data_IF_945430094747
#
_entry.id   IF_945430094747
#
_cell.length_a   1.000
_cell.length_b   1.000
_cell.length_c   1.000
_cell.angle_alpha   90.00
_cell.angle_beta   90.00
_cell.angle_gamma   90.00
#
_symmetry.space_group_name_H-M   'P 1'
#
loop_
_entity.id
_entity.type
_entity.pdbx_description
1 polymer ?
#
# COMPACT_ATOMS: atom_id res chain seq x y z
N UNK A 1 -16.65 -9.99 20.84
CA UNK A 1 -16.59 -9.31 19.57
C UNK A 1 -16.67 -10.86 18.72
N UNK A 2 -17.50 -11.47 18.25
CA UNK A 2 -17.55 -12.92 16.93
C UNK A 2 -17.18 -12.68 15.57
N UNK A 3 -17.30 -13.66 15.19
CA UNK A 3 -17.19 -13.61 13.26
C UNK A 3 -18.14 -12.35 12.73
N UNK A 4 -19.60 -12.83 13.40
CA UNK A 4 -20.60 -11.57 12.66
C UNK A 4 -19.59 -10.11 13.06
N UNK A 5 -19.67 -9.85 14.37
CA UNK A 5 -19.01 -8.47 14.52
C UNK A 5 -17.87 -7.76 13.61
N UNK A 6 -17.00 -8.66 13.24
CA UNK A 6 -15.96 -8.62 12.66
C UNK A 6 -16.03 -8.04 11.47
N UNK A 7 -17.11 -9.59 10.66
CA UNK A 7 -17.84 -9.26 9.73
C UNK A 7 -18.06 -7.51 9.33
N UNK A 8 -19.15 -7.14 10.21
CA UNK A 8 -20.06 -5.65 10.21
C UNK A 8 -18.86 -4.32 10.07
N UNK A 9 -17.95 -5.00 11.43
CA UNK A 9 -17.02 -3.97 11.00
C UNK A 9 -16.18 -3.97 10.07
N UNK A 10 -15.59 -4.91 9.48
CA UNK A 10 -14.95 -4.76 8.11
C UNK A 10 -15.65 -4.14 6.84
N UNK A 11 -17.13 -4.55 6.77
CA UNK A 11 -18.10 -4.12 6.05
C UNK A 11 -18.54 -2.38 5.82
N UNK A 12 -18.61 -2.30 6.96
CA UNK A 12 -18.15 -0.16 7.36
C UNK A 12 -16.95 0.62 7.28
N UNK A 13 -16.11 -0.36 7.33
CA UNK A 13 -14.43 0.21 6.54
C UNK A 13 -14.28 -0.14 5.50
N UNK A 14 -15.32 -1.29 4.65
CA UNK A 14 -14.64 -1.11 3.06
C UNK A 14 -15.87 -0.32 2.43
N UNK A 15 -16.88 -0.16 2.63
CA UNK A 15 -18.20 1.11 1.98
C UNK A 15 -17.54 2.58 2.07
N UNK A 16 -16.35 2.90 3.62
CA UNK A 16 -15.75 4.17 3.48
C UNK A 16 -14.86 4.28 2.32
N UNK A 17 -14.19 3.01 2.06
CA UNK A 17 -13.24 2.75 0.86
C UNK A 17 -13.73 2.74 -0.36
N UNK A 18 -15.02 2.25 -0.59
CA UNK A 18 -15.78 3.11 -1.51
C UNK A 18 -15.69 3.59 -2.18
N UNK A 19 -15.74 4.93 -1.00
CA UNK A 19 -15.92 6.46 -1.66
C UNK A 19 -14.97 7.04 -1.58
N UNK A 20 -13.95 6.25 -1.03
CA UNK A 20 -12.13 7.46 -0.75
C UNK A 20 -11.27 6.20 -1.44
N UNK A 21 -11.42 6.05 -2.57
CA UNK A 21 -10.47 5.16 -3.34
C UNK A 21 -8.92 6.26 -3.14
N UNK A 22 -7.50 5.10 -2.18
CA UNK A 22 -6.49 5.54 -2.22
C UNK A 22 -5.54 5.27 -2.93
N UNK A 23 -5.31 6.01 -4.20
CA UNK A 23 -4.27 5.12 -5.60
C UNK A 23 -3.63 6.69 -6.02
N UNK A 24 -2.35 6.50 -6.61
CA UNK A 24 -2.14 7.54 -7.05
C UNK A 24 -2.68 8.34 -8.68
N UNK A 25 -3.10 9.20 -9.01
CA UNK A 25 -3.69 9.46 -9.94
C UNK A 25 -2.83 9.83 -11.23
N UNK A 26 -2.99 9.19 -12.31
CA UNK A 26 -1.88 9.17 -13.27
C UNK A 26 -2.83 10.24 -14.10
N UNK A 27 -3.42 10.81 -14.27
CA UNK A 27 -3.95 11.88 -15.11
C UNK A 27 -3.61 12.85 -14.92
N UNK A 28 -2.90 13.06 -13.40
CA UNK A 28 -2.33 14.27 -13.21
C UNK A 28 -1.12 14.44 -13.74
N UNK A 29 -0.67 13.43 -14.84
CA UNK A 29 0.38 13.26 -15.25
C UNK A 29 0.20 13.58 -17.15
N UNK A 30 0.54 14.88 -16.85
CA UNK A 30 0.20 15.78 -18.39
C UNK A 30 0.04 14.16 -20.01
N UNK A 31 1.25 13.73 -20.25
CA UNK A 31 1.45 12.44 -21.54
C UNK A 31 0.45 11.60 -20.77
N UNK A 32 0.16 11.28 -19.58
CA UNK A 32 -0.85 9.99 -19.22
C UNK A 32 -2.21 10.03 -19.30
N UNK A 33 -2.55 10.99 -19.25
CA UNK A 33 -4.17 12.02 -19.12
C UNK A 33 -4.99 11.10 -20.16
N UNK A 34 -3.98 11.08 -21.43
CA UNK A 34 -5.04 10.39 -22.32
C UNK A 34 -5.57 9.12 -22.32
N UNK A 35 -4.61 8.45 -20.90
CA UNK A 35 -5.37 6.97 -21.14
C UNK A 35 -6.58 6.72 -20.54
N UNK A 36 -7.61 7.79 -19.89
CA UNK A 36 -8.83 6.99 -19.46
C UNK A 36 -9.29 8.97 -18.64
N UNK A 37 -10.01 8.82 -19.92
CA UNK A 37 -11.07 10.51 -19.80
C UNK A 37 -12.70 9.88 -19.94
N UNK A 38 -13.17 9.64 -18.88
CA UNK A 38 -12.90 10.33 -17.27
C UNK A 38 -12.44 9.25 -16.73
N UNK A 39 -12.31 7.86 -16.93
CA UNK A 39 -12.41 6.65 -16.59
C UNK A 39 -11.46 5.51 -17.12
N UNK A 40 -10.39 4.95 -17.03
CA UNK A 40 -9.00 4.29 -17.26
C UNK A 40 -9.79 3.53 -18.50
N UNK A 41 -9.40 3.62 -19.76
CA UNK A 41 -9.93 3.01 -21.22
C UNK A 41 -9.35 1.71 -21.52
N UNK A 42 -10.22 0.55 -20.87
CA UNK A 42 -9.06 -0.52 -20.79
C UNK A 42 -9.11 -1.37 -21.95
N UNK A 43 -9.81 -0.89 -22.96
CA UNK A 43 -10.04 -1.47 -24.03
C UNK A 43 -8.33 -1.21 -24.71
N UNK A 44 -7.88 -0.20 -24.19
CA UNK A 44 -7.35 0.29 -25.20
C UNK A 44 -6.02 0.46 -24.22
N UNK A 45 -5.84 -0.22 -23.14
CA UNK A 45 -4.30 -0.31 -22.37
C UNK A 45 -3.09 -1.04 -23.43
N UNK A 46 -4.00 -2.22 -24.04
CA UNK A 46 -2.42 -2.78 -25.09
C UNK A 46 -1.91 -2.12 -26.65
N UNK A 47 -3.02 -1.10 -26.78
CA UNK A 47 -2.14 0.06 -27.70
C UNK A 47 -0.46 0.41 -27.51
N UNK A 48 0.03 0.51 -27.95
CA UNK A 48 1.30 0.85 -28.35
C UNK A 48 1.34 2.76 -28.14
N UNK A 49 2.17 2.90 -26.46
CA UNK A 49 2.98 4.37 -26.90
C UNK A 49 4.06 4.50 -27.03
N UNK A 50 4.92 4.73 -27.96
CA UNK A 50 6.13 4.73 -28.08
C UNK A 50 6.59 3.64 -28.66
N UNK A 51 7.38 2.50 -27.65
CA UNK A 51 8.01 1.40 -27.65
C UNK A 51 6.78 0.06 -26.88
N UNK A 52 6.59 0.52 -26.20
CA UNK A 52 5.46 -0.09 -25.16
C UNK A 52 4.26 -0.41 -25.14
N UNK A 53 3.56 -0.59 -24.41
CA UNK A 53 2.25 -0.77 -24.26
C UNK A 53 1.73 0.65 -23.48
N UNK A 54 0.26 1.00 -23.34
CA UNK A 54 -0.25 2.07 -22.45
C UNK A 54 -0.28 1.32 -20.96
N UNK A 55 -1.06 -0.35 -20.85
CA UNK A 55 -0.58 -0.74 -19.58
C UNK A 55 0.61 -0.74 -19.14
N UNK A 56 1.90 -1.43 -19.73
CA UNK A 56 3.59 -1.19 -19.41
C UNK A 56 3.81 -0.22 -19.31
N UNK A 57 3.17 1.19 -19.32
CA UNK A 57 3.42 2.57 -18.89
C UNK A 57 3.02 2.69 -17.35
N UNK A 58 1.52 2.55 -17.36
CA UNK A 58 1.41 2.43 -16.27
C UNK A 58 1.12 1.75 -14.90
N UNK A 59 1.90 0.31 -15.38
CA UNK A 59 2.52 -0.49 -14.54
C UNK A 59 3.99 -0.15 -13.86
N UNK A 60 4.50 0.65 -15.09
CA UNK A 60 6.12 1.23 -14.13
C UNK A 60 5.28 2.72 -13.19
N UNK A 61 4.52 3.65 -13.78
CA UNK A 61 4.07 4.38 -13.10
C UNK A 61 3.71 3.87 -11.22
N UNK A 62 3.17 2.64 -11.32
CA UNK A 62 2.31 2.28 -10.25
C UNK A 62 3.41 1.72 -9.25
N UNK A 63 4.60 1.10 -10.05
CA UNK A 63 5.68 0.28 -9.74
C UNK A 63 6.55 1.79 -8.70
N UNK A 64 6.41 2.43 -9.27
CA UNK A 64 7.53 4.04 -8.62
C UNK A 64 7.05 4.87 -7.89
N UNK A 65 5.48 4.94 -8.18
CA UNK A 65 4.68 4.99 -6.69
C UNK A 65 4.62 4.91 -5.70
N UNK A 66 4.63 3.21 -5.91
CA UNK A 66 4.66 2.28 -4.58
C UNK A 66 6.26 2.13 -3.87
N UNK A 67 7.33 2.79 -4.24
CA UNK A 67 8.21 2.14 -3.72
C UNK A 67 8.82 3.94 -3.17
N UNK A 68 8.09 5.05 -4.18
CA UNK A 68 8.57 6.85 -3.23
C UNK A 68 7.48 6.83 -2.13
N UNK A 69 6.09 5.98 -2.28
CA UNK A 69 5.07 6.13 -1.10
C UNK A 69 5.12 5.63 -0.03
N UNK A 70 6.84 5.79 0.69
CA UNK A 70 6.61 5.59 2.46
C UNK A 70 7.13 6.41 3.22
N UNK A 71 6.90 7.50 2.75
CA UNK A 71 7.12 8.75 4.14
C UNK A 71 5.81 8.83 4.59
N UNK A 72 5.70 9.88 5.33
CA UNK A 72 4.87 10.62 6.47
C UNK A 72 3.90 11.06 6.08
N UNK A 73 3.47 11.96 4.59
CA UNK A 73 2.40 12.37 4.24
C UNK A 73 2.45 11.75 2.82
N UNK A 74 1.38 11.00 2.53
CA UNK A 74 0.87 10.55 1.18
C UNK A 74 0.87 11.40 0.00
N UNK A 75 0.03 12.36 0.53
CA UNK A 75 -0.52 13.63 -0.71
C UNK A 75 0.86 14.29 -0.34
N UNK A 76 1.40 14.42 -0.26
CA UNK A 76 3.11 15.50 -0.37
C UNK A 76 3.44 14.46 -1.69
N UNK A 77 3.85 13.22 -0.99
CA UNK A 77 4.54 12.33 -1.93
C UNK A 77 4.03 11.88 -3.04
N UNK A 78 3.03 11.89 -3.28
CA UNK A 78 1.87 11.73 -4.54
C UNK A 78 2.49 13.20 -5.49
N UNK A 79 2.15 14.38 -5.23
CA UNK A 79 2.66 16.20 -5.53
C UNK A 79 3.63 16.00 -5.63
N UNK A 80 4.76 15.26 -5.07
CA UNK A 80 6.48 15.03 -5.69
C UNK A 80 6.21 14.29 -6.78
N UNK A 81 5.72 12.87 -6.71
CA UNK A 81 5.87 12.33 -7.61
C UNK A 81 5.51 12.68 -9.42
N UNK A 82 3.59 12.91 -9.29
CA UNK A 82 3.25 14.14 -10.20
C UNK A 82 4.29 15.30 -10.92
N UNK A 83 4.16 15.81 -9.87
CA UNK A 83 5.31 17.40 -10.36
C UNK A 83 6.85 16.66 -11.02
N UNK A 84 7.25 16.06 -10.66
CA UNK A 84 8.72 15.51 -10.96
C UNK A 84 8.82 14.98 -12.40
N UNK A 85 7.40 13.86 -12.38
CA UNK A 85 7.35 13.04 -13.59
C UNK A 85 7.00 14.29 -15.00
N UNK A 86 6.28 14.98 -14.48
CA UNK A 86 5.76 16.30 -15.45
C UNK A 86 6.74 16.93 -15.73
N UNK A 87 7.72 17.47 -14.80
CA UNK A 87 8.68 18.29 -15.21
C UNK A 87 9.75 17.36 -16.13
N UNK A 88 10.19 16.44 -15.74
CA UNK A 88 10.86 15.61 -16.67
C UNK A 88 10.76 15.06 -17.67
N UNK A 89 9.50 15.22 -17.91
CA UNK A 89 8.18 14.73 -19.76
C UNK A 89 8.20 16.20 -20.10
N UNK A 90 8.31 17.35 -19.55
CA UNK A 90 8.39 18.50 -19.97
C UNK A 90 9.28 19.17 -21.24
N UNK A 91 10.70 18.40 -20.67
CA UNK A 91 12.08 18.34 -21.33
C UNK A 91 12.47 16.84 -22.02
N UNK A 92 11.34 16.05 -22.08
CA UNK A 92 11.60 15.02 -23.34
C UNK A 92 12.36 13.78 -22.41
N UNK A 93 12.54 14.08 -21.35
CA UNK A 93 13.15 12.65 -19.81
C UNK A 93 11.89 11.79 -19.90
N UNK A 94 11.75 10.97 -20.48
CA UNK A 94 10.07 10.08 -21.05
C UNK A 94 10.12 8.66 -19.83
N UNK A 95 10.91 9.01 -18.44
CA UNK A 95 10.98 7.74 -18.14
C UNK A 95 10.59 6.81 -17.89
N UNK A 96 9.39 6.45 -18.13
CA UNK A 96 8.48 5.45 -18.46
C UNK A 96 8.36 4.34 -19.43
N UNK A 97 8.67 5.82 -20.14
CA UNK A 97 8.63 5.23 -22.27
C UNK A 97 9.85 4.60 -22.26
N UNK A 98 11.17 5.54 -22.09
CA UNK A 98 12.56 5.15 -21.86
C UNK A 98 13.10 5.55 -20.69
N UNK A 99 13.42 4.19 -19.67
CA UNK A 99 13.88 4.34 -18.26
C UNK A 99 15.12 4.97 -17.85
N UNK A 100 15.88 4.43 -19.32
CA UNK A 100 17.31 4.82 -19.99
C UNK A 100 17.55 6.74 -19.60
N UNK A 101 16.52 7.15 -19.93
CA UNK A 101 16.60 8.66 -20.11
C UNK A 101 17.09 9.05 -18.77
N UNK A 102 16.62 8.68 -17.89
CA UNK A 102 16.59 9.40 -16.05
C UNK A 102 17.58 9.00 -16.33
N UNK A 103 18.58 8.56 -16.56
CA UNK A 103 20.05 7.77 -16.02
C UNK A 103 20.81 8.69 -16.40
N UNK A 104 20.93 9.01 -18.13
CA UNK A 104 21.03 9.80 -18.73
C UNK A 104 21.03 11.26 -18.69
N UNK A 105 19.97 11.62 -18.27
CA UNK A 105 19.96 12.75 -17.54
C UNK A 105 19.69 13.09 -16.15
N UNK A 106 20.31 12.78 -15.21
CA UNK A 106 20.74 11.97 -13.79
C UNK A 106 20.57 12.96 -13.49
N UNK A 107 21.49 14.88 -14.03
CA UNK A 107 21.79 15.66 -13.00
C UNK A 107 20.63 16.87 -12.99
N UNK A 108 19.52 16.82 -14.24
CA UNK A 108 18.48 17.13 -14.64
C UNK A 108 17.17 16.62 -13.23
N UNK A 109 17.51 15.04 -13.27
CA UNK A 109 16.32 14.20 -12.21
C UNK A 109 16.77 14.44 -10.79
N UNK A 110 17.75 14.91 -10.91
CA UNK A 110 18.15 15.34 -9.63
C UNK A 110 17.63 16.75 -8.91
N UNK A 111 17.61 18.06 -9.97
CA UNK A 111 17.68 19.14 -9.36
C UNK A 111 15.87 19.18 -9.90
N UNK A 112 15.18 18.75 -10.55
CA UNK A 112 14.11 18.46 -10.75
C UNK A 112 13.24 17.40 -9.03
N UNK A 113 14.01 16.63 -8.44
CA UNK A 113 13.73 16.18 -7.49
C UNK A 113 13.80 17.46 -6.40
N UNK A 114 14.64 18.00 -6.12
CA UNK A 114 15.31 19.14 -4.88
C UNK A 114 13.65 20.37 -5.41
N UNK A 115 14.12 21.15 -6.87
CA UNK A 115 12.77 22.39 -6.96
C UNK A 115 11.49 21.18 -6.12
N UNK A 116 11.25 20.20 -6.44
CA UNK A 116 9.57 20.21 -6.83
C UNK A 116 9.17 20.00 -4.90
N UNK A 117 10.01 19.66 -4.48
CA UNK A 117 10.23 19.02 -2.78
C UNK A 117 10.22 20.24 -2.43
N UNK A 118 10.81 21.35 -2.91
CA UNK A 118 11.09 22.49 -2.34
C UNK A 118 9.82 23.39 -2.06
N UNK A 119 8.72 23.02 -2.96
CA UNK A 119 8.13 23.63 -3.62
C UNK A 119 6.95 23.31 -2.92
N UNK A 120 6.71 21.44 -2.80
CA UNK A 120 5.55 21.03 -2.20
C UNK A 120 5.49 21.40 -0.38
N UNK A 121 7.20 20.96 0.07
CA UNK A 121 7.65 21.76 1.77
C UNK A 121 7.23 23.26 1.39
N UNK A 122 6.90 24.13 0.70
CA UNK A 122 6.36 25.36 0.87
C UNK A 122 4.99 25.40 1.06
N UNK A 123 4.35 24.91 0.31
CA UNK A 123 2.78 24.50 0.34
C UNK A 123 2.10 23.74 1.48
N UNK A 124 3.06 22.85 1.69
CA UNK A 124 2.42 21.69 3.04
C UNK A 124 2.68 21.70 4.30
N UNK A 125 3.70 21.98 4.70
CA UNK A 125 5.00 21.83 5.76
C UNK A 125 4.12 22.66 6.58
N UNK A 126 3.24 23.73 7.06
CA UNK A 126 2.64 24.16 7.98
C UNK A 126 1.06 23.15 8.38
N UNK A 127 0.65 23.38 6.99
CA UNK A 127 -0.70 22.27 7.29
C UNK A 127 -0.63 20.70 7.95
N UNK A 128 0.67 20.18 7.67
CA UNK A 128 1.10 18.96 7.74
C UNK A 128 1.16 19.04 9.79
N UNK A 129 2.40 19.73 9.81
CA UNK A 129 2.57 20.14 11.12
C UNK A 129 1.57 20.27 12.06
N UNK A 130 0.44 21.37 11.81
CA UNK A 130 -0.37 21.55 12.52
C UNK A 130 -1.10 20.28 12.95
N UNK A 131 -1.49 19.61 12.01
CA UNK A 131 -2.47 18.03 11.63
C UNK A 131 -1.73 16.87 13.06
N UNK A 132 -0.15 17.14 12.82
CA UNK A 132 0.25 16.48 13.48
C UNK A 132 0.91 16.30 14.61
N UNK A 133 1.06 17.63 15.29
CA UNK A 133 1.71 18.66 16.64
C UNK A 133 3.00 18.45 16.67
N UNK A 134 3.53 18.93 15.07
CA UNK A 134 4.82 18.75 14.89
C UNK A 134 5.29 20.66 14.47
N UNK A 135 6.44 20.55 13.81
CA UNK A 135 7.30 21.85 13.91
C UNK A 135 7.41 21.64 11.93
N UNK A 136 6.73 22.57 11.05
CA UNK A 136 6.93 22.77 9.84
C UNK A 136 8.74 22.25 9.32
N UNK A 137 9.65 22.65 10.24
CA UNK A 137 10.82 22.42 9.51
C UNK A 137 10.87 20.46 9.72
N UNK A 138 10.61 19.73 10.35
CA UNK A 138 10.63 18.49 10.25
C UNK A 138 9.53 17.77 8.87
N UNK A 139 9.15 18.42 8.22
CA UNK A 139 8.57 18.14 7.15
C UNK A 139 9.59 17.98 6.28
N UNK A 140 9.57 16.19 5.39
CA UNK A 140 10.47 16.05 5.11
C UNK A 140 9.91 15.22 3.95
N UNK A 141 10.32 14.93 2.42
CA UNK A 141 9.61 13.81 1.96
C UNK A 141 10.33 12.87 1.34
N UNK A 142 11.53 12.81 1.79
CA UNK A 142 12.64 12.13 2.12
C UNK A 142 12.55 11.06 3.23
N UNK A 143 12.83 9.92 2.86
CA UNK A 143 12.39 8.96 4.21
C UNK A 143 13.25 9.16 5.25
N UNK A 144 13.33 9.27 6.79
CA UNK A 144 14.12 9.32 7.61
C UNK A 144 15.38 8.99 7.38
N UNK A 145 16.85 9.51 7.80
CA UNK A 145 18.13 9.54 7.63
C UNK A 145 18.48 9.82 5.89
N UNK A 146 17.94 9.96 5.09
CA UNK A 146 18.35 10.22 3.73
C UNK A 146 18.84 11.59 3.56
N UNK A 147 18.37 12.73 3.67
CA UNK A 147 18.89 13.98 4.00
C UNK A 147 19.22 14.77 2.80
N UNK A 148 19.53 13.67 1.54
CA UNK A 148 20.07 13.86 0.37
C UNK A 148 19.61 13.71 -0.59
N UNK A 149 19.42 13.92 -1.34
CA UNK A 149 18.30 13.49 -2.94
C UNK A 149 19.11 13.00 -3.52
N UNK A 150 20.56 12.77 -3.76
CA UNK A 150 21.30 11.82 -4.32
C UNK A 150 21.03 10.71 -4.19
N UNK A 151 21.04 10.25 -2.87
CA UNK A 151 20.20 8.77 -1.99
C UNK A 151 19.02 8.31 -2.63
N UNK A 152 17.89 9.31 -2.31
CA UNK A 152 16.73 9.25 -2.54
C UNK A 152 16.76 9.10 -4.04
N UNK A 153 17.14 9.93 -4.99
CA UNK A 153 16.76 9.67 -6.62
C UNK A 153 17.35 8.19 -6.78
N UNK A 154 18.47 8.04 -6.51
CA UNK A 154 19.02 6.24 -6.34
C UNK A 154 18.27 4.97 -6.21
N UNK A 155 18.10 5.38 -4.67
CA UNK A 155 17.05 4.18 -4.44
C UNK A 155 15.76 4.24 -4.54
N UNK A 156 15.18 5.45 -4.50
CA UNK A 156 12.97 5.45 -4.54
C UNK A 156 13.22 5.71 -6.09
N UNK A 157 13.50 6.14 -6.96
CA UNK A 157 13.70 6.11 -8.43
C UNK A 157 14.46 5.45 -9.73
N UNK A 158 15.83 5.40 -9.06
CA UNK A 158 16.66 4.70 -10.09
C UNK A 158 16.12 2.96 -9.96
N UNK A 159 16.05 2.84 -8.79
CA UNK A 159 16.11 1.35 -8.50
C UNK A 159 14.71 0.72 -9.47
N UNK A 160 13.20 1.73 -8.84
CA UNK A 160 12.40 0.69 -9.99
C UNK A 160 12.42 0.66 -11.53
N UNK A 161 13.03 2.13 -11.91
CA UNK A 161 13.24 2.55 -13.61
C UNK A 161 14.71 1.43 -14.06
N UNK A 162 15.16 0.88 -13.12
CA UNK A 162 16.57 -0.28 -13.64
C UNK A 162 15.49 -1.67 -13.26
N UNK A 163 14.68 -1.82 -13.03
CA UNK A 163 13.99 -2.60 -12.89
C UNK A 163 13.48 -2.95 -14.27
N UNK A 164 12.84 -1.98 -14.60
CA UNK A 164 12.24 -2.07 -16.00
C UNK A 164 12.79 -1.90 -17.32
N UNK A 165 14.35 -0.85 -17.43
CA UNK A 165 15.46 -1.05 -18.09
C UNK A 165 16.22 -2.29 -18.18
N UNK A 166 16.19 -3.51 -17.09
CA UNK A 166 16.68 -4.28 -17.41
C UNK A 166 15.94 -5.34 -17.65
N UNK A 167 14.62 -5.12 -17.48
CA UNK A 167 13.09 -6.39 -18.39
C UNK A 167 13.72 -5.99 -19.98
N UNK A 168 13.35 -4.75 -20.35
CA UNK A 168 13.51 -4.36 -21.38
C UNK A 168 14.68 -4.59 -22.26
N UNK A 169 16.10 -4.50 -21.37
CA UNK A 169 17.31 -5.34 -21.72
C UNK A 169 17.27 -6.78 -22.34
N UNK A 170 16.97 -7.39 -21.50
CA UNK A 170 16.51 -9.05 -21.53
C UNK A 170 15.48 -9.27 -22.67
N UNK A 171 14.74 -8.80 -23.17
CA UNK A 171 13.67 -9.06 -23.73
C UNK A 171 13.65 -7.60 -24.80
N UNK A 172 14.27 -7.11 -26.12
CA UNK A 172 13.91 -6.09 -26.64
C UNK A 172 12.85 -5.47 -27.54
N UNK A 173 12.60 -7.09 -28.10
CA UNK A 173 11.19 -7.27 -28.89
C UNK A 173 9.97 -7.05 -28.15
N UNK A 174 9.81 -7.21 -27.14
CA UNK A 174 8.69 -7.27 -25.92
C UNK A 174 7.95 -5.82 -25.73
N UNK A 175 7.30 -5.69 -25.99
CA UNK A 175 5.96 -4.39 -25.55
C UNK A 175 6.16 -3.88 -24.15
N UNK A 176 6.01 -5.08 -23.42
CA UNK A 176 5.37 -5.18 -21.73
C UNK A 176 6.39 -6.03 -21.25
N UNK A 177 7.23 -5.79 -21.14
CA UNK A 177 8.09 -6.55 -20.30
C UNK A 177 8.28 -6.81 -18.87
N UNK A 178 7.55 -5.70 -18.13
CA UNK A 178 7.62 -5.77 -16.68
C UNK A 178 6.10 -6.38 -16.50
N UNK A 179 4.86 -6.09 -17.70
CA UNK A 179 3.72 -6.94 -17.44
C UNK A 179 3.99 -8.32 -17.50
N UNK A 180 4.92 -9.04 -18.47
CA UNK A 180 4.98 -10.14 -18.40
C UNK A 180 5.94 -10.71 -17.44
N UNK A 181 6.73 -10.47 -17.09
CA UNK A 181 7.70 -10.69 -15.54
C UNK A 181 6.45 -10.66 -14.56
N UNK A 182 5.87 -9.54 -14.54
CA UNK A 182 4.56 -9.91 -13.31
C UNK A 182 3.61 -10.91 -13.19
N UNK A 183 2.80 -11.23 -14.40
CA UNK A 183 2.51 -12.15 -15.12
C UNK A 183 3.48 -13.79 -15.02
N UNK A 184 4.91 -13.93 -15.16
CA UNK A 184 4.96 -15.15 -14.32
C UNK A 184 5.27 -15.78 -13.40
N UNK A 185 4.66 -14.16 -12.21
CA UNK A 185 3.99 -15.25 -11.06
C UNK A 185 3.03 -15.51 -11.11
N UNK A 186 2.87 -16.86 -9.80
CA UNK A 186 1.79 -18.02 -10.25
C UNK A 186 0.25 -17.10 -9.56
N UNK A 187 0.19 -15.93 -8.78
CA UNK A 187 -0.39 -15.46 -8.47
C UNK A 187 -0.24 -13.72 -8.08
N UNK A 188 -1.02 -12.67 -7.85
CA UNK A 188 -0.80 -11.07 -7.52
C UNK A 188 0.55 -11.45 -6.25
N UNK A 189 -0.29 -12.21 -5.48
CA UNK A 189 0.36 -12.06 -3.95
C UNK A 189 2.08 -12.93 -4.08
N UNK A 190 1.79 -13.54 -5.15
CA UNK A 190 3.52 -14.09 -5.51
C UNK A 190 4.12 -12.84 -6.44
N UNK A 191 3.29 -12.20 -6.99
CA UNK A 191 4.15 -11.11 -7.65
C UNK A 191 4.72 -9.93 -6.91
N UNK A 192 3.56 -9.81 -6.13
CA UNK A 192 4.25 -8.71 -4.96
C UNK A 192 5.58 -9.44 -4.11
N UNK A 193 5.45 -10.57 -3.86
CA UNK A 193 6.97 -11.29 -3.11
C UNK A 193 7.93 -11.12 -4.82
N UNK A 194 7.50 -11.19 -5.79
CA UNK A 194 8.74 -11.06 -6.79
C UNK A 194 9.81 -10.02 -7.18
N UNK A 195 8.39 -9.02 -7.17
CA UNK A 195 9.08 -7.68 -7.42
C UNK A 195 10.02 -7.45 -5.98
N UNK A 196 9.98 -7.89 -5.07
CA UNK A 196 11.07 -7.41 -3.72
C UNK A 196 12.04 -8.58 -3.69
N UNK A 197 11.66 -9.55 -4.09
CA UNK A 197 12.92 -11.03 -3.73
C UNK A 197 13.39 -11.26 -4.77
N UNK A 198 13.11 -11.18 -6.29
CA UNK A 198 14.21 -11.78 -7.58
C UNK A 198 15.47 -10.90 -7.70
N UNK A 199 16.23 -12.20 -7.41
CA UNK A 199 17.37 -12.45 -6.93
C UNK A 199 17.82 -11.46 -8.17
N UNK A 200 17.45 -11.68 -9.85
CA UNK A 200 17.73 -10.44 -10.68
C UNK A 200 17.22 -9.38 -11.16
N UNK A 201 15.54 -9.26 -10.77
CA UNK A 201 14.75 -7.73 -11.06
C UNK A 201 14.05 -7.24 -9.32
N UNK A 202 14.84 -8.20 -8.26
CA UNK A 202 14.11 -7.43 -7.11
C UNK A 202 14.70 -6.18 -6.45
N UNK A 203 13.38 -5.88 -5.88
CA UNK A 203 13.83 -4.01 -5.30
C UNK A 203 14.61 -4.16 -3.96
N UNK A 204 14.14 -5.94 -3.96
CA UNK A 204 15.17 -5.86 -2.35
C UNK A 204 14.61 -4.68 -1.31
N UNK A 205 15.86 -3.88 -0.69
CA UNK A 205 15.79 -2.85 0.47
C UNK A 205 14.94 -1.25 0.22
N UNK A 206 14.92 -1.17 -1.28
CA UNK A 206 14.05 -0.23 -2.11
C UNK A 206 12.50 -0.45 -1.94
N UNK A 207 11.99 -1.78 -1.84
CA UNK A 207 10.64 -1.79 -0.98
C UNK A 207 10.01 -2.81 -0.30
N UNK A 208 9.70 -2.05 0.89
CA UNK A 208 8.86 -3.02 2.07
C UNK A 208 7.88 -3.53 1.16
N UNK A 209 7.90 -4.93 2.23
CA UNK A 209 6.26 -5.62 2.04
C UNK A 209 4.93 -4.73 1.46
N UNK A 210 4.92 -3.96 2.54
CA UNK A 210 3.51 -3.18 2.24
C UNK A 210 3.65 -2.65 1.34
N UNK A 211 4.65 -1.68 0.54
CA UNK A 211 4.71 -1.03 -0.60
C UNK A 211 4.58 -1.87 -1.84
N UNK A 212 5.04 -3.41 -1.73
CA UNK A 212 4.65 -4.66 -2.72
C UNK A 212 3.73 -4.92 -2.79
N UNK A 213 2.77 -4.80 -1.48
CA UNK A 213 1.28 -5.14 -1.63
C UNK A 213 0.16 -4.38 -1.91
N UNK A 214 0.85 -3.14 -1.59
CA UNK A 214 0.39 -1.71 -2.07
C UNK A 214 0.30 -1.88 -3.35
N UNK A 215 1.31 -1.97 -4.36
CA UNK A 215 1.76 -2.14 -5.40
C UNK A 215 0.88 -2.81 -6.34
N UNK A 216 0.38 -4.05 -5.92
CA UNK A 216 -0.53 -5.26 -6.08
C UNK A 216 -2.17 -5.16 -6.06
N UNK A 217 -2.53 -4.04 -4.88
CA UNK A 217 -3.95 -3.65 -4.90
C UNK A 217 -3.77 -2.34 -5.79
N UNK A 218 -3.65 -1.54 -6.23
CA UNK A 218 -3.00 -0.64 -7.51
C UNK A 218 -3.54 -1.85 -8.66
N UNK A 219 -2.55 -2.48 -8.75
CA UNK A 219 -2.39 -3.12 -10.07
C UNK A 219 -4.02 -4.11 -10.79
N UNK A 220 -4.32 -4.44 -9.30
CA UNK A 220 -5.79 -5.33 -9.53
C UNK A 220 -6.88 -4.78 -9.19
N UNK A 221 -6.91 -3.80 -8.20
CA UNK A 221 -8.17 -3.57 -7.98
C UNK A 221 -8.62 -1.92 -7.95
N UNK A 222 -7.00 -1.24 -8.47
CA UNK A 222 -7.31 0.41 -8.46
C UNK A 222 -7.68 1.13 -10.03
N UNK A 223 -6.75 0.12 -10.63
CA UNK A 223 -6.37 0.14 -12.31
C UNK A 223 -6.50 -1.17 -13.24
N UNK A 224 -7.34 -2.00 -12.62
CA UNK A 224 -7.60 -3.57 -12.96
C UNK A 224 -6.45 -3.85 -13.98
N UNK A 225 -5.25 -3.57 -13.76
CA UNK A 225 -4.25 -3.76 -15.21
C UNK A 225 -3.37 -4.63 -15.12
N UNK A 226 -3.56 -6.05 -14.12
CA UNK A 226 -3.68 -7.44 -14.16
C UNK A 226 -4.75 -7.93 -13.58
N UNK A 227 -5.67 -7.47 -13.61
CA UNK A 227 -6.69 -8.63 -13.07
C UNK A 227 -7.55 -9.26 -13.86
N UNK A 228 -7.96 -10.66 -13.76
CA UNK A 228 -8.27 -11.72 -14.52
C UNK A 228 -9.29 -12.31 -13.57
N UNK A 229 -10.49 -12.06 -13.71
CA UNK A 229 -11.86 -12.71 -12.94
C UNK A 229 -11.81 -14.04 -13.50
N UNK A 230 -11.41 -14.50 -14.19
CA UNK A 230 -11.86 -16.08 -14.93
C UNK A 230 -10.55 -16.62 -13.97
N UNK A 231 -9.70 -16.08 -13.34
CA UNK A 231 -8.35 -16.45 -12.59
C UNK A 231 -8.27 -16.38 -11.53
N UNK A 232 -8.98 -16.96 -10.54
CA UNK A 232 -9.08 -16.86 -8.85
C UNK A 232 -7.05 -16.24 -8.82
N UNK A 233 -6.47 -16.32 -9.32
CA UNK A 233 -5.11 -15.88 -9.36
C UNK A 233 -4.45 -14.56 -9.24
N UNK A 234 -5.46 -13.76 -9.66
CA UNK A 234 -5.54 -12.73 -10.05
C UNK A 234 -6.30 -11.98 -9.98
N UNK A 235 -7.66 -12.68 -9.30
CA UNK A 235 -8.84 -11.88 -8.75
C UNK A 235 -8.75 -10.64 -7.67
N UNK A 236 -9.42 -10.04 -7.43
CA UNK A 236 -9.82 -9.09 -6.20
C UNK A 236 -9.44 -9.64 -5.12
N UNK A 237 -9.11 -10.87 -4.86
CA UNK A 237 -8.42 -11.91 -3.68
C UNK A 237 -7.57 -11.93 -3.58
N UNK A 238 -7.10 -11.82 -4.77
CA UNK A 238 -5.37 -12.47 -5.00
C UNK A 238 -4.12 -11.75 -4.23
N UNK A 239 -4.67 -11.18 -3.67
CA UNK A 239 -3.21 -10.04 -2.47
C UNK A 239 -3.57 -10.19 -1.37
N UNK A 240 -2.66 -9.84 -0.21
CA UNK A 240 -2.86 -9.56 0.89
C UNK A 240 -2.97 -8.10 1.31
N UNK A 241 -3.91 -7.57 2.09
CA UNK A 241 -4.32 -6.05 2.46
C UNK A 241 -3.26 -5.79 2.89
N UNK A 242 -2.17 -4.47 2.48
CA UNK A 242 -1.48 -3.99 2.44
C UNK A 242 -0.76 -2.94 4.02
N UNK A 243 -1.23 -3.96 4.57
CA UNK A 243 -0.85 -2.91 6.08
C UNK A 243 -0.18 -2.04 6.24
N UNK A 244 -0.46 -1.00 6.83
CA UNK A 244 0.92 -0.38 7.60
C UNK A 244 0.00 0.44 8.22
N UNK A 245 0.85 1.62 9.39
CA UNK A 245 0.87 1.88 10.60
C UNK A 245 -0.52 2.71 10.69
N UNK A 246 -1.24 2.83 10.01
CA UNK A 246 -2.51 3.67 9.92
C UNK A 246 -3.63 2.57 10.08
N UNK A 247 -3.30 1.73 9.25
CA UNK A 247 -4.37 0.77 8.98
C UNK A 247 -3.98 -0.16 10.27
N UNK A 248 -3.44 -0.91 10.69
CA UNK A 248 -2.58 -1.54 11.75
C UNK A 248 -3.54 -0.29 13.05
N UNK A 249 -3.46 0.87 13.15
CA UNK A 249 -3.70 1.65 14.54
C UNK A 249 -5.57 1.11 13.93
N UNK A 250 -6.14 1.55 12.96
CA UNK A 250 -7.65 1.55 13.22
C UNK A 250 -7.99 -0.38 13.57
N UNK A 251 -7.41 -1.54 13.00
CA UNK A 251 -7.35 -2.29 13.44
C UNK A 251 -7.35 -2.83 14.79
N UNK A 252 -6.21 -1.75 15.42
CA UNK A 252 -6.33 -2.53 17.01
C UNK A 252 -7.18 -1.57 17.68
N UNK A 253 -7.51 -0.06 17.55
CA UNK A 253 -8.59 1.21 18.28
C UNK A 253 -9.80 0.21 17.87
N UNK A 254 -10.19 -0.28 16.60
CA UNK A 254 -11.65 -0.66 16.86
C UNK A 254 -12.03 -2.70 17.31
N UNK A 255 -10.79 -2.63 18.37
CA UNK A 255 -11.29 -4.13 18.94
C UNK A 255 -10.49 -5.20 18.15
N UNK A 256 -10.56 -4.95 16.26
CA UNK A 256 -10.73 -6.07 15.57
C UNK A 256 -8.97 -7.16 16.00
N UNK A 257 -8.21 -6.16 15.88
CA UNK A 257 -6.88 -6.72 16.53
C UNK A 257 -7.47 -8.38 17.41
N UNK A 258 -7.69 -7.47 18.87
CA UNK A 258 -7.60 -8.14 19.98
C UNK A 258 -8.50 -9.43 20.27
N UNK A 259 -10.00 -9.37 19.11
CA UNK A 259 -10.87 -10.37 19.02
C UNK A 259 -9.72 -11.64 18.38
N UNK A 260 -8.88 -11.58 17.58
CA UNK A 260 -7.97 -12.54 16.79
C UNK A 260 -6.80 -12.76 17.51
N UNK A 261 -6.31 -11.83 18.58
CA UNK A 261 -4.95 -12.02 19.06
C UNK A 261 -4.52 -11.86 20.42
N UNK A 262 -4.32 -12.02 21.75
CA UNK A 262 -4.39 -11.88 22.54
C UNK A 262 -3.14 -10.84 22.69
N UNK A 263 -3.30 -10.19 23.82
CA UNK A 263 -2.30 -8.86 24.75
C UNK A 263 -0.62 -9.62 24.62
N UNK A 264 -0.72 -10.74 25.18
CA UNK A 264 -0.04 -11.63 25.20
C UNK A 264 0.95 -12.13 23.87
N UNK A 265 0.09 -12.05 22.96
CA UNK A 265 0.70 -12.79 21.33
C UNK A 265 1.43 -11.44 21.05
N UNK A 266 0.07 -10.58 21.16
CA UNK A 266 0.54 -9.16 20.50
C UNK A 266 2.66 -8.58 21.08
N UNK A 267 2.56 -9.06 22.34
CA UNK A 267 3.71 -8.66 23.00
C UNK A 267 5.19 -9.71 22.41
N UNK A 268 4.84 -10.66 22.57
CA UNK A 268 5.56 -12.23 22.30
C UNK A 268 5.91 -11.78 20.97
N UNK A 269 5.43 -11.33 20.09
CA UNK A 269 5.54 -11.45 18.11
C UNK A 269 5.83 -9.71 18.37
N UNK A 270 6.76 -9.09 19.58
CA UNK A 270 6.95 -7.57 19.18
C UNK A 270 6.31 -6.50 18.93
N UNK A 271 4.78 -6.84 18.42
CA UNK A 271 3.79 -6.27 17.73
C UNK A 271 3.13 -4.74 18.39
N UNK A 272 3.01 -4.98 19.82
CA UNK A 272 3.10 -4.28 21.24
C UNK A 272 4.50 -4.25 21.86
N UNK A 273 4.70 -3.21 21.69
CA UNK A 273 5.93 -2.76 22.53
C UNK A 273 6.27 -1.72 23.43
N UNK A 274 6.03 -2.52 24.99
CA UNK A 274 5.68 -1.52 25.99
C UNK A 274 6.92 -0.63 26.56
N UNK A 275 6.41 0.78 26.83
CA UNK A 275 7.51 1.87 26.89
C UNK A 275 8.02 2.47 25.85
N UNK A 276 8.45 1.79 24.62
CA UNK A 276 8.58 2.22 23.29
C UNK A 276 8.09 3.37 22.61
N UNK A 277 7.12 4.24 23.17
CA UNK A 277 6.20 4.99 22.45
C UNK A 277 6.80 6.30 22.51
N UNK A 278 6.43 7.38 21.77
CA UNK A 278 7.38 8.80 21.93
C UNK A 278 7.18 9.57 23.31
N UNK A 279 5.98 9.22 24.61
CA UNK A 279 6.00 9.73 25.25
C UNK A 279 6.13 8.37 25.80
N UNK A 280 7.68 8.00 26.89
CA UNK A 280 7.83 6.78 27.80
C UNK A 280 6.82 6.20 28.58
N UNK A 281 5.61 6.67 28.31
CA UNK A 281 4.40 5.47 29.39
C UNK A 281 3.43 5.53 28.82
N UNK A 282 4.10 5.15 26.95
CA UNK A 282 2.95 4.80 25.80
C UNK A 282 3.81 3.24 25.55
N UNK A 283 3.08 2.45 25.05
CA UNK A 283 3.43 1.16 24.15
C UNK A 283 3.16 1.53 22.67
N UNK A 284 4.59 1.07 21.97
CA UNK A 284 4.32 1.09 20.39
C UNK A 284 3.49 0.05 19.89
N UNK A 285 3.26 0.33 18.55
CA UNK A 285 2.19 -0.25 17.94
C UNK A 285 3.10 -1.07 16.53
N UNK A 286 4.14 -2.06 16.34
CA UNK A 286 4.34 -2.17 15.16
C UNK A 286 3.48 -3.38 14.46
N UNK A 287 2.74 -2.72 13.71
CA UNK A 287 1.42 -3.42 12.67
C UNK A 287 2.03 -4.30 12.05
N UNK A 288 3.47 -4.27 11.41
CA UNK A 288 4.07 -4.86 10.74
C UNK A 288 4.22 -6.52 11.06
N UNK A 289 4.83 -6.85 12.78
CA UNK A 289 5.22 -7.89 13.69
C UNK A 289 3.92 -8.40 13.32
N UNK A 290 2.66 -8.09 13.48
CA UNK A 290 1.77 -9.21 13.61
C UNK A 290 1.79 -10.24 12.45
N UNK A 291 2.44 -10.09 11.08
CA UNK A 291 2.34 -10.92 9.99
C UNK A 291 3.01 -12.16 10.44
N UNK A 292 2.30 -13.42 10.31
CA UNK A 292 2.78 -14.66 10.38
C UNK A 292 2.58 -15.31 12.05
N UNK A 293 1.68 -14.23 12.71
CA UNK A 293 1.30 -14.59 14.16
C UNK A 293 -0.25 -15.36 14.19
N UNK A 294 0.40 -16.45 14.90
CA UNK A 294 -0.61 -17.95 14.66
C UNK A 294 -2.03 -17.25 15.27
N UNK A 295 -3.25 -17.30 15.23
CA UNK A 295 -4.51 -16.74 15.70
C UNK A 295 -4.90 -18.04 16.60
N UNK A 296 -5.21 -18.25 17.72
CA UNK A 296 -5.69 -19.17 18.60
C UNK A 296 -6.70 -19.88 17.45
N UNK A 297 -6.52 -21.73 17.74
CA UNK A 297 -7.64 -22.62 17.24
C UNK A 297 -9.14 -22.45 17.77
N UNK A 298 -9.35 -21.19 19.27
CA UNK A 298 -10.00 -21.63 19.96
C UNK A 298 -11.42 -20.97 19.45
N UNK A 299 -11.26 -20.33 18.52
CA UNK A 299 -11.86 -19.04 17.79
C UNK A 299 -12.29 -18.92 16.39
N UNK A 300 -11.95 -19.72 15.50
CA UNK A 300 -12.16 -19.63 14.05
C UNK A 300 -13.40 -20.80 13.85
N UNK A 301 -14.36 -20.22 13.66
CA UNK A 301 -15.49 -21.10 12.96
C UNK A 301 -15.54 -21.48 11.81
N UNK A 302 -16.05 -23.03 11.90
CA UNK A 302 -15.40 -23.77 10.72
C UNK A 302 -15.50 -23.09 9.39
N UNK A 303 -16.65 -22.25 8.72
CA UNK A 303 -16.68 -21.38 7.89
C UNK A 303 -15.60 -20.41 7.60
N UNK A 304 -15.49 -19.69 8.35
CA UNK A 304 -14.10 -18.75 8.16
C UNK A 304 -12.48 -19.77 8.08
N UNK A 305 -12.45 -20.55 8.97
CA UNK A 305 -11.39 -21.40 8.63
C UNK A 305 -11.81 -22.00 6.73
N UNK A 306 -12.20 -22.39 6.09
CA UNK A 306 -12.47 -22.99 4.99
C UNK A 306 -12.49 -21.70 3.70
N UNK A 307 -12.85 -20.40 4.06
CA UNK A 307 -12.61 -19.32 3.56
C UNK A 307 -11.13 -19.07 3.56
N UNK A 308 -10.72 -18.88 4.49
CA UNK A 308 -9.12 -19.10 4.28
C UNK A 308 -8.21 -20.07 3.59
N UNK A 309 -8.72 -21.29 3.96
CA UNK A 309 -8.18 -22.18 3.18
C UNK A 309 -8.09 -22.34 1.03
N UNK A 310 -9.13 -21.53 1.25
CA UNK A 310 -9.73 -21.42 -0.18
C UNK A 310 -8.67 -20.30 -0.37
N UNK A 311 -9.11 -18.99 0.16
CA UNK A 311 -8.03 -17.80 -0.11
C UNK A 311 -6.47 -18.30 0.01
N UNK A 312 -6.30 -19.05 0.78
CA UNK A 312 -4.36 -19.27 0.92
C UNK A 312 -4.38 -20.08 -0.62
N UNK A 313 -4.96 -21.14 -1.16
CA UNK A 313 -4.59 -22.17 -1.87
C UNK A 313 -5.20 -21.69 -3.71
N UNK A 314 -6.01 -21.02 -2.75
CA UNK A 314 -6.73 -20.58 -4.54
C UNK A 314 -6.73 -19.44 -5.27
N UNK A 315 -6.32 -18.32 -4.14
CA UNK A 315 -6.29 -16.96 -4.73
C UNK A 315 -4.98 -16.19 -4.52
N UNK A 316 -4.42 -16.48 -3.48
CA UNK A 316 -3.51 -16.04 -3.04
C UNK A 316 -1.98 -17.19 -3.70
N UNK A 317 -2.39 -18.49 -3.92
CA UNK A 317 -1.64 -19.61 -3.89
C UNK A 317 0.00 -19.66 -3.12
N UNK A 318 -0.68 -19.25 -1.72
CA UNK A 318 0.64 -18.94 -0.84
C UNK A 318 1.47 -20.57 -0.32
N UNK A 319 -0.55 -21.24 -0.78
CA UNK A 319 -0.30 -22.78 -0.65
C UNK A 319 -0.47 -23.50 -1.32
N UNK A 320 0.36 -24.76 -1.43
CA UNK A 320 0.41 -25.89 -2.36
C UNK A 320 -1.04 -26.85 -1.48
N UNK A 321 -1.35 -26.95 -0.28
CA UNK A 321 -2.01 -27.78 0.46
C UNK A 321 -3.04 -26.65 1.53
N UNK A 322 -3.95 -26.66 1.59
CA UNK A 322 -4.69 -26.26 2.53
C UNK A 322 -3.86 -26.41 3.95
N UNK A 323 -3.93 -24.83 4.54
CA UNK A 323 -3.28 -24.76 5.73
C UNK A 323 -3.47 -25.09 7.07
N UNK A 324 -3.12 -25.26 7.95
CA UNK A 324 -3.55 -25.96 9.65
C UNK A 324 -3.26 -24.77 10.22
N UNK A 325 -2.68 -23.76 9.86
CA UNK A 325 -2.27 -22.41 10.61
C UNK A 325 -3.56 -21.14 10.32
N UNK A 326 -3.98 -20.87 10.53
CA UNK A 326 -4.64 -19.60 10.42
C UNK A 326 -3.33 -17.93 11.01
N UNK A 327 -3.46 -17.46 10.16
CA UNK A 327 -2.26 -16.07 10.37
C UNK A 327 -3.10 -14.74 10.20
N UNK A 328 -2.75 -14.18 11.60
CA UNK A 328 -3.80 -12.63 11.45
C UNK A 328 -4.00 -11.94 9.58
N UNK A 329 -2.68 -11.76 9.62
CA UNK A 329 -2.52 -10.86 8.59
C UNK A 329 -3.77 -10.84 7.12
N UNK A 330 -3.95 -12.58 7.04
CA UNK A 330 -4.67 -12.58 6.07
C UNK A 330 -6.64 -12.55 6.58
N UNK A 331 -6.88 -12.89 7.68
CA UNK A 331 -8.11 -12.76 8.41
C UNK A 331 -9.15 -11.97 7.40
N UNK A 332 -8.68 -10.75 7.35
CA UNK A 332 -9.31 -9.44 6.76
C UNK A 332 -9.92 -10.09 5.04
N UNK A 333 -9.13 -10.34 4.36
CA UNK A 333 -9.23 -10.70 3.32
C UNK A 333 -9.78 -12.34 3.74
N UNK A 334 -9.85 -13.36 4.27
CA UNK A 334 -10.87 -14.73 4.41
C UNK A 334 -12.36 -14.22 4.51
N UNK A 335 -12.15 -13.19 5.49
CA UNK A 335 -13.96 -12.61 6.17
C UNK A 335 -14.16 -11.98 4.49
N UNK A 336 -13.07 -11.02 3.87
CA UNK A 336 -14.29 -10.61 2.97
C UNK A 336 -14.69 -11.40 1.53
N UNK A 337 -13.88 -12.66 1.53
CA UNK A 337 -13.98 -13.45 0.83
C UNK A 337 -15.45 -14.42 1.44
N UNK A 338 -15.26 -14.40 2.42
CA UNK A 338 -16.82 -15.10 2.71
C UNK A 338 -18.23 -14.19 2.59
N UNK A 339 -17.54 -12.92 2.76
CA UNK A 339 -18.99 -11.88 2.71
C UNK A 339 -19.24 -11.60 1.41
N UNK A 340 -18.23 -12.11 0.68
CA UNK A 340 -19.07 -11.97 -0.81
C UNK A 340 -19.00 -10.09 -1.59
N UNK A 341 -19.34 -9.12 -0.42
CA UNK A 341 -19.36 -8.23 -0.60
C UNK A 341 -18.41 -7.03 -0.64
N UNK A 342 -17.21 -7.39 -0.38
CA UNK A 342 -16.23 -6.85 0.16
C UNK A 342 -14.97 -7.23 -0.30
N UNK A 343 -13.87 -6.41 -1.07
CA UNK A 343 -12.59 -7.04 -1.07
C UNK A 343 -11.73 -6.50 -0.40
N UNK A 344 -10.18 -6.96 -0.80
CA UNK A 344 -9.00 -6.34 0.20
C UNK A 344 -8.78 -5.07 -0.28
N UNK A 345 -8.71 -5.11 -1.16
CA UNK A 345 -8.50 -2.57 -1.75
C UNK A 345 -9.46 -1.79 -1.08
N UNK A 346 -10.81 -2.17 -1.01
CA UNK A 346 -12.01 -1.38 -0.61
C UNK A 346 -11.27 -2.01 0.94
N UNK A 347 -11.13 -2.86 2.14
CA UNK A 347 -10.95 -2.59 3.40
C UNK A 347 -9.48 -1.78 3.92
N UNK A 348 -9.06 -1.49 2.40
CA UNK A 348 -7.08 -0.94 3.03
C UNK A 348 -7.91 0.50 2.61
N UNK A 349 -8.38 0.76 1.44
CA UNK A 349 -8.71 2.16 0.94
C UNK A 349 -9.58 2.43 2.65
N UNK A 350 -10.64 1.85 2.82
CA UNK A 350 -11.23 2.57 4.12
C UNK A 350 -10.46 2.75 5.51
N UNK A 351 -9.64 1.73 5.38
CA UNK A 351 -8.27 2.00 6.72
C UNK A 351 -7.62 3.04 6.53
N UNK A 352 -7.18 3.29 5.61
CA UNK A 352 -6.30 4.59 5.45
C UNK A 352 -7.21 5.92 5.54
N UNK A 353 -8.33 5.32 4.60
CA UNK A 353 -9.13 6.99 5.23
C UNK A 353 -9.14 7.34 6.38
N UNK A 354 -9.91 6.16 7.31
CA UNK A 354 -9.92 6.49 8.46
C UNK A 354 -8.89 6.47 9.49
N UNK A 355 -8.04 5.95 9.15
CA UNK A 355 -6.65 6.44 9.91
C UNK A 355 -5.83 7.99 9.41
N UNK A 356 -5.82 8.04 8.40
CA UNK A 356 -5.75 9.48 7.91
C UNK A 356 -6.41 10.61 8.19
N UNK A 357 -7.79 10.36 8.35
CA UNK A 357 -8.52 11.28 8.84
C UNK A 357 -9.57 11.54 10.18
N UNK A 358 -9.72 10.52 10.69
CA UNK A 358 -10.31 10.07 11.71
C UNK A 358 -9.19 9.80 13.17
N UNK A 359 -9.48 8.32 12.65
CA UNK A 359 -8.15 8.20 13.73
C UNK A 359 -6.65 7.91 13.82
N UNK A 360 -6.23 9.40 14.49
CA UNK A 360 -5.30 9.91 13.81
C UNK A 360 -3.99 9.47 14.94
N UNK A 361 -2.97 9.62 14.71
CA UNK A 361 -2.03 9.04 15.86
C UNK A 361 -1.68 10.02 16.90
N UNK A 362 -2.81 10.37 17.63
CA UNK A 362 -2.99 11.36 18.86
C UNK A 362 -3.67 10.66 19.71
N UNK A 363 -3.54 11.65 20.90
CA UNK A 363 -4.28 11.09 22.46
C UNK A 363 -5.94 11.59 22.28
N UNK A 364 -6.06 12.06 21.07
CA UNK A 364 -7.36 13.16 21.01
C UNK A 364 -7.96 12.90 19.17
N UNK A 365 -7.90 11.52 18.91
CA UNK A 365 -8.24 11.54 17.46
C UNK A 365 -9.84 12.07 17.55
N UNK A 366 -10.44 12.39 16.21
CA UNK A 366 -11.14 12.48 16.09
C UNK A 366 -12.44 11.48 15.91
N UNK A 367 -12.85 10.78 17.09
CA UNK A 367 -13.98 9.59 17.46
C UNK A 367 -15.11 10.37 17.17
N UNK A 368 -15.70 11.31 17.38
CA UNK A 368 -16.84 12.12 17.42
C UNK A 368 -17.37 12.50 16.19
N UNK A 369 -16.70 12.03 14.85
CA UNK A 369 -17.23 12.37 13.74
C UNK A 369 -16.46 11.50 13.23
N UNK A 370 -15.56 10.13 13.36
CA UNK A 370 -15.28 9.13 12.65
C UNK A 370 -16.90 7.79 12.29
N UNK A 371 -16.69 7.77 11.06
CA UNK A 371 -17.99 6.52 10.59
C UNK A 371 -17.89 5.03 11.33
N UNK A 372 -16.80 4.98 12.02
CA UNK A 372 -16.71 3.81 13.28
C UNK A 372 -17.31 4.04 14.69
N UNK A 373 -17.55 5.25 14.75
CA UNK A 373 -17.94 5.80 16.43
C UNK A 373 -18.34 4.76 17.06
N UNK A 374 -19.50 4.19 16.62
CA UNK A 374 -20.36 3.32 17.24
C UNK A 374 -19.89 2.10 17.51
N UNK A 375 -19.26 1.71 16.72
CA UNK A 375 -18.82 -0.08 16.52
C UNK A 375 -17.41 -0.04 17.29
N UNK A 376 -16.80 1.04 17.53
CA UNK A 376 -15.15 1.08 17.92
C UNK A 376 -15.25 0.63 19.28
N UNK A 377 -14.25 -0.35 19.34
CA UNK A 377 -14.29 -0.58 20.95
C UNK A 377 -13.30 0.56 21.85
N UNK A 378 -12.45 1.09 21.39
CA UNK A 378 -11.81 2.20 22.16
C UNK A 378 -12.27 3.16 21.96
N UNK A 379 -13.65 3.70 21.33
CA UNK A 379 -14.21 4.83 22.05
C UNK A 379 -15.38 4.25 22.65
N UNK A 380 -16.04 3.33 22.25
CA UNK A 380 -17.15 2.73 23.12
C UNK A 380 -16.95 1.80 24.86
N UNK A 381 -15.79 1.18 24.88
CA UNK A 381 -15.91 0.32 26.21
C UNK A 381 -14.49 0.55 26.92
N UNK A 382 -13.32 0.59 25.97
CA UNK A 382 -11.86 0.49 25.75
C UNK A 382 -10.78 1.69 25.65
N UNK A 383 -11.36 2.86 26.24
CA UNK A 383 -10.79 3.82 26.09
C UNK A 383 -9.11 3.73 26.15
N UNK A 384 -8.50 2.76 26.82
CA UNK A 384 -6.78 2.38 27.12
C UNK A 384 -6.77 2.19 25.10
N UNK A 385 -7.25 1.29 24.76
CA UNK A 385 -6.87 0.99 23.15
C UNK A 385 -6.39 2.21 22.49
N UNK A 386 -6.87 3.62 22.36
CA UNK A 386 -6.61 4.96 22.22
C UNK A 386 -5.28 5.50 22.53
N UNK A 387 -5.51 5.41 24.33
CA UNK A 387 -4.73 6.51 25.39
C UNK A 387 -3.49 5.76 25.41
N UNK A 388 -3.43 4.53 25.53
CA UNK A 388 -2.03 3.63 25.60
C UNK A 388 -1.33 3.45 24.64
N UNK A 389 -1.60 3.48 23.39
CA UNK A 389 -0.53 2.64 22.31
C UNK A 389 -1.00 3.71 21.04
N UNK A 390 0.39 3.98 21.04
CA UNK A 390 0.75 4.86 19.68
C UNK A 390 1.20 3.24 18.81
N UNK A 391 1.07 4.59 17.25
CA UNK A 391 2.09 3.69 15.93
C UNK A 391 3.41 4.62 15.70
#
# INVERSE_FOLDING_TARGET
MGLDESRALLRRIAEVGRQSGDHPDYRRIEPLAAYGHPDLDVDRLDEIDGGITRREVLLRFLLLSAVVDQGPDIAGIRDLVVGVTNDLYAGETRIFHDPLAFFRDFDRALASIEDIHAKVKAARAAGWAAAQGSTPSKYLLYMENAGQTLGYAIYRWGAPLAVALSLQKADPDSSSPLEQFLRSAKSAESMSQAIKDSGRYGLGKAIGDKAAHLFAKWAIHAYPLLRDDQNRAWDAWSYEVPFDSNAGRVMYRTGFTRQWLTDAQLVAAEAIQPGRGKNQNTSYLRVTNTRGVAVLPLGVVSELRDAYRTLCVSHLRSHAKAPVKVEFQRIPSAISLLDGGMTPGEIDDGLIKVGTTWCMNTATPNCAKCPLADVCEGRQASPSLILDVRT
#
